data_IF_615445563059
#
_entry.id   IF_615445563059
#
_cell.length_a   1.000
_cell.length_b   1.000
_cell.length_c   1.000
_cell.angle_alpha   90.00
_cell.angle_beta   90.00
_cell.angle_gamma   90.00
#
_symmetry.space_group_name_H-M   'P 1'
#
loop_
_entity.id
_entity.type
_entity.pdbx_description
1 polymer ?
#
# COMPACT_ATOMS: atom_id res chain seq x y z
N UNK A 1 11.13 47.17 -5.83
CA UNK A 1 9.96 47.43 -6.99
C UNK A 1 9.63 46.37 -7.90
N UNK A 2 9.33 45.27 -8.01
CA UNK A 2 7.95 45.21 -7.67
C UNK A 2 7.42 43.34 -7.43
N UNK A 3 7.07 42.51 -6.73
CA UNK A 3 6.74 41.61 -6.98
C UNK A 3 5.46 41.50 -7.61
N UNK A 4 5.02 39.75 -8.64
CA UNK A 4 3.98 39.94 -8.86
C UNK A 4 2.98 39.94 -8.13
N UNK A 5 1.35 40.11 -8.09
CA UNK A 5 0.31 39.45 -7.25
C UNK A 5 -0.21 38.52 -7.73
N UNK A 6 -0.92 37.53 -7.46
CA UNK A 6 -1.75 36.80 -7.83
C UNK A 6 -3.23 37.04 -7.44
N UNK A 7 -4.10 36.22 -8.42
CA UNK A 7 -5.32 37.38 -8.51
C UNK A 7 -6.21 36.60 -7.13
N UNK A 8 -7.53 37.99 -7.01
CA UNK A 8 -8.27 37.62 -5.85
C UNK A 8 -9.75 36.60 -7.01
N UNK A 9 -9.63 35.46 -5.62
CA UNK A 9 -11.11 34.59 -5.76
C UNK A 9 -11.61 34.93 -5.08
N UNK A 10 -13.37 35.10 -5.44
CA UNK A 10 -14.59 35.56 -4.64
C UNK A 10 -14.98 34.70 -3.07
N UNK A 11 -15.26 35.57 -2.44
CA UNK A 11 -15.76 35.32 -1.59
C UNK A 11 -17.21 34.34 -1.58
N UNK A 12 -17.37 33.42 -0.50
CA UNK A 12 -18.42 32.44 0.09
C UNK A 12 -18.95 33.22 1.30
N UNK A 13 -20.00 33.38 1.21
CA UNK A 13 -20.73 34.21 2.69
C UNK A 13 -20.72 33.01 3.67
N UNK A 14 -20.27 33.17 4.87
CA UNK A 14 -20.52 32.39 5.85
C UNK A 14 -21.93 32.66 6.59
N UNK A 15 -22.76 32.37 6.32
CA UNK A 15 -24.04 32.40 7.40
C UNK A 15 -24.12 31.36 8.48
N UNK A 16 -23.45 31.73 9.27
CA UNK A 16 -23.63 30.90 10.74
C UNK A 16 -23.68 32.32 11.88
N UNK A 17 -24.57 32.62 12.60
CA UNK A 17 -24.76 33.49 13.93
C UNK A 17 -23.74 32.65 14.94
N UNK A 18 -23.10 33.64 15.63
CA UNK A 18 -22.84 33.21 16.96
C UNK A 18 -23.30 33.01 18.03
N UNK A 19 -22.83 32.13 19.14
CA UNK A 19 -23.88 32.43 19.99
C UNK A 19 -24.24 33.74 21.04
N UNK A 20 -25.08 33.99 21.32
CA UNK A 20 -24.98 35.05 22.38
C UNK A 20 -24.84 34.71 24.39
N UNK A 21 -23.64 35.15 24.53
CA UNK A 21 -23.19 34.53 25.79
C UNK A 21 -23.43 36.23 26.88
N UNK A 22 -23.55 35.82 28.00
CA UNK A 22 -23.85 36.80 29.21
C UNK A 22 -24.83 37.75 29.91
N UNK A 23 -26.23 37.21 30.05
CA UNK A 23 -26.93 37.98 31.41
C UNK A 23 -26.10 38.50 32.39
N UNK A 24 -26.26 39.84 32.80
CA UNK A 24 -25.22 40.48 34.01
C UNK A 24 -26.52 39.94 35.20
N UNK A 25 -26.28 40.04 36.40
CA UNK A 25 -27.23 40.01 37.61
C UNK A 25 -27.66 41.26 37.78
N UNK A 26 -29.25 41.21 37.63
CA UNK A 26 -30.33 42.35 38.57
C UNK A 26 -30.10 42.41 39.89
N UNK A 27 -30.39 44.11 40.89
CA UNK A 27 -30.28 43.58 41.78
C UNK A 27 -31.38 43.49 42.44
N UNK A 28 -31.14 43.45 44.34
CA UNK A 28 -31.93 42.33 44.98
C UNK A 28 -32.88 44.25 45.52
N UNK A 29 -33.97 43.39 46.09
CA UNK A 29 -35.00 44.97 46.77
C UNK A 29 -35.99 43.80 47.55
N UNK A 30 -36.05 44.15 48.65
CA UNK A 30 -36.77 43.50 49.98
C UNK A 30 -38.50 42.96 50.30
N UNK A 31 -38.75 41.61 50.23
CA UNK A 31 -39.69 41.99 50.76
C UNK A 31 -40.12 40.71 51.24
N UNK A 32 -40.54 39.90 52.46
CA UNK A 32 -41.21 38.39 53.09
C UNK A 32 -42.47 39.03 53.26
N UNK A 33 -43.07 37.56 52.96
CA UNK A 33 -43.25 36.78 54.18
C UNK A 33 -43.30 35.65 54.11
N UNK A 34 -42.89 35.27 55.27
CA UNK A 34 -43.00 34.09 56.02
C UNK A 34 -44.19 32.88 55.63
N UNK A 35 -44.02 31.56 55.52
CA UNK A 35 -44.23 30.77 56.14
C UNK A 35 -44.65 29.19 55.23
N UNK A 36 -44.75 27.98 56.16
CA UNK A 36 -44.11 27.56 56.85
C UNK A 36 -42.93 26.58 56.55
N UNK A 37 -42.34 25.60 57.54
CA UNK A 37 -41.52 24.50 57.18
C UNK A 37 -42.16 23.20 56.67
N UNK A 38 -41.74 22.41 55.73
CA UNK A 38 -41.97 21.04 55.14
C UNK A 38 -42.27 20.71 56.26
N UNK A 39 -43.32 19.02 55.37
CA UNK A 39 -43.32 17.66 55.86
C UNK A 39 -42.07 16.64 55.00
N UNK A 40 -41.89 16.16 55.67
CA UNK A 40 -41.16 15.31 55.52
C UNK A 40 -41.80 14.15 54.61
N UNK A 41 -41.61 13.51 53.22
CA UNK A 41 -42.46 12.42 52.91
C UNK A 41 -41.50 11.48 52.02
N UNK A 42 -41.31 10.85 51.94
CA UNK A 42 -40.64 9.18 50.88
C UNK A 42 -40.08 9.51 50.19
N UNK A 43 -38.95 8.48 49.57
CA UNK A 43 -37.73 8.29 48.77
C UNK A 43 -38.46 7.53 47.76
N UNK A 44 -39.02 8.72 46.47
CA UNK A 44 -39.79 7.76 44.99
C UNK A 44 -40.74 8.28 44.38
N UNK A 45 -39.98 9.66 44.10
CA UNK A 45 -40.35 9.81 42.44
C UNK A 45 -39.38 11.09 41.64
N UNK A 46 -38.36 9.99 40.92
CA UNK A 46 -37.98 10.63 39.32
C UNK A 46 -39.16 11.25 38.89
N UNK A 47 -38.86 12.36 38.65
CA UNK A 47 -39.76 13.61 38.08
C UNK A 47 -39.61 13.44 36.63
N UNK A 48 -40.53 13.59 35.74
CA UNK A 48 -40.35 13.20 34.07
C UNK A 48 -38.91 13.55 33.39
N UNK A 49 -38.79 14.87 34.15
CA UNK A 49 -37.30 15.21 33.70
C UNK A 49 -36.17 14.74 34.31
N UNK A 50 -36.35 14.61 34.77
CA UNK A 50 -34.64 13.61 35.49
C UNK A 50 -34.50 12.26 34.85
N UNK A 51 -35.93 11.80 34.17
CA UNK A 51 -35.50 10.14 33.08
C UNK A 51 -35.06 10.47 31.87
N UNK A 52 -35.75 12.26 31.36
CA UNK A 52 -35.60 12.33 30.26
C UNK A 52 -33.41 13.03 30.56
N UNK A 53 -33.49 14.18 31.26
CA UNK A 53 -31.87 14.06 31.39
C UNK A 53 -30.66 13.01 31.41
N UNK A 54 -31.12 12.03 32.04
CA UNK A 54 -30.34 10.41 31.94
C UNK A 54 -30.68 9.56 30.94
N UNK A 55 -31.60 10.02 30.31
CA UNK A 55 -31.77 9.23 28.80
C UNK A 55 -30.56 10.40 27.84
N UNK A 56 -30.33 11.76 28.09
CA UNK A 56 -29.93 12.75 26.65
C UNK A 56 -28.01 12.13 27.23
N UNK A 57 -27.84 11.98 28.80
CA UNK A 57 -26.47 11.67 29.48
C UNK A 57 -26.11 10.65 28.64
N UNK A 58 -26.86 9.62 28.79
CA UNK A 58 -26.50 8.15 28.00
C UNK A 58 -26.16 8.19 26.40
N UNK A 59 -27.34 8.65 25.80
CA UNK A 59 -27.18 9.29 24.85
C UNK A 59 -26.13 9.99 23.93
N UNK A 60 -25.31 11.17 25.04
CA UNK A 60 -24.36 11.97 24.46
C UNK A 60 -23.14 10.94 24.97
N UNK A 61 -23.13 9.97 25.36
CA UNK A 61 -22.37 8.84 26.08
C UNK A 61 -21.85 7.95 25.31
N UNK A 62 -23.16 7.60 24.52
CA UNK A 62 -22.81 6.41 23.22
C UNK A 62 -22.36 6.75 22.09
N UNK A 63 -22.47 7.86 21.79
CA UNK A 63 -22.49 9.13 20.74
C UNK A 63 -20.45 9.42 20.89
N UNK A 64 -20.17 9.60 22.14
CA UNK A 64 -18.93 10.09 22.62
C UNK A 64 -18.33 8.54 21.99
N UNK A 65 -18.71 7.50 22.68
CA UNK A 65 -17.51 6.31 22.60
C UNK A 65 -18.16 6.02 21.07
N UNK A 66 -18.75 5.74 19.94
CA UNK A 66 -18.48 5.68 18.84
C UNK A 66 -17.49 6.37 18.44
N UNK A 67 -17.85 8.13 18.38
CA UNK A 67 -16.83 8.77 17.85
C UNK A 67 -15.29 8.75 17.81
N UNK A 68 -15.25 8.41 19.59
CA UNK A 68 -13.67 7.93 19.58
C UNK A 68 -13.32 6.95 18.82
N UNK A 69 -14.13 5.86 19.06
CA UNK A 69 -13.66 4.19 18.10
C UNK A 69 -13.79 4.33 16.81
N UNK A 70 -14.62 4.56 15.92
CA UNK A 70 -14.20 5.43 14.46
C UNK A 70 -13.42 6.25 14.40
N UNK A 71 -12.80 7.12 14.79
CA UNK A 71 -11.89 8.17 14.72
C UNK A 71 -10.57 7.21 14.98
N UNK A 72 -10.45 6.28 15.97
CA UNK A 72 -9.49 4.96 15.89
C UNK A 72 -9.38 4.20 14.96
N UNK A 73 -10.47 3.75 14.47
CA UNK A 73 -10.56 3.22 13.37
C UNK A 73 -9.90 3.52 12.16
N UNK A 74 -10.29 4.81 11.97
CA UNK A 74 -10.19 5.23 10.78
C UNK A 74 -8.42 5.80 10.86
N UNK A 75 -8.05 5.87 11.80
CA UNK A 75 -6.13 6.28 11.82
C UNK A 75 -5.28 4.74 11.18
N UNK A 76 -6.03 4.06 11.11
CA UNK A 76 -5.53 2.41 10.54
C UNK A 76 -5.07 2.31 8.69
N UNK A 77 -4.15 2.17 8.80
CA UNK A 77 -3.98 2.47 7.39
C UNK A 77 -3.86 1.29 6.31
N UNK A 78 -4.24 -0.10 7.40
CA UNK A 78 -3.50 -1.61 7.12
C UNK A 78 -4.46 -2.44 7.61
N UNK A 79 -4.81 -3.53 6.77
CA UNK A 79 -6.02 -4.58 7.04
C UNK A 79 -5.48 -4.90 8.41
N UNK A 80 -4.18 -5.86 8.84
CA UNK A 80 -4.25 -6.33 9.58
C UNK A 80 -4.58 -5.29 11.09
N UNK A 81 -3.78 -3.93 11.06
CA UNK A 81 -4.05 -2.79 12.18
C UNK A 81 -5.58 -2.63 11.94
N UNK A 82 -6.70 -2.31 11.07
CA UNK A 82 -7.75 -2.64 11.18
C UNK A 82 -9.13 -3.47 12.20
N UNK A 83 -8.47 -4.69 11.36
CA UNK A 83 -9.13 -5.77 12.16
C UNK A 83 -8.73 -5.84 13.22
N UNK A 84 -7.69 -5.90 13.79
CA UNK A 84 -7.12 -5.77 15.18
C UNK A 84 -7.71 -5.03 16.37
N UNK A 85 -8.07 -3.39 15.75
CA UNK A 85 -8.94 -2.16 16.32
C UNK A 85 -10.01 -2.46 16.14
N UNK A 86 -10.46 -3.01 15.35
CA UNK A 86 -12.05 -3.72 15.11
C UNK A 86 -12.25 -4.76 16.26
N UNK A 87 -11.29 -5.89 16.51
CA UNK A 87 -11.32 -6.40 17.87
C UNK A 87 -11.51 -5.94 19.28
N UNK A 88 -10.68 -5.27 19.21
CA UNK A 88 -10.82 -4.76 20.22
C UNK A 88 -11.42 -3.56 20.93
N UNK A 89 -12.11 -3.13 20.24
CA UNK A 89 -13.59 -1.67 19.84
C UNK A 89 -14.55 -2.68 20.40
N UNK A 90 -14.77 -3.46 19.74
CA UNK A 90 -15.91 -4.58 19.52
C UNK A 90 -15.95 -5.29 20.68
N UNK A 91 -14.81 -6.20 20.90
CA UNK A 91 -14.58 -6.77 22.48
C UNK A 91 -15.26 -5.74 23.64
N UNK A 92 -14.71 -4.88 23.82
CA UNK A 92 -15.01 -3.31 24.51
C UNK A 92 -16.38 -3.23 24.60
N UNK A 93 -17.12 -2.85 23.51
CA UNK A 93 -18.75 -2.77 23.84
C UNK A 93 -19.52 -3.95 23.86
N UNK A 94 -19.08 -5.24 23.83
CA UNK A 94 -19.73 -5.97 23.57
C UNK A 94 -19.20 -6.84 25.58
N UNK A 95 -18.54 -6.58 26.17
CA UNK A 95 -18.08 -6.94 26.79
C UNK A 95 -17.11 -8.41 27.24
N UNK A 96 -16.37 -8.72 26.01
CA UNK A 96 -15.93 -9.70 25.70
C UNK A 96 -14.48 -9.65 26.37
N UNK A 97 -13.59 -10.78 26.57
CA UNK A 97 -12.59 -10.47 26.41
C UNK A 97 -11.83 -11.34 25.38
N UNK A 98 -12.51 -12.26 24.25
CA UNK A 98 -11.93 -12.91 23.37
C UNK A 98 -12.52 -12.73 21.95
N UNK A 99 -12.19 -12.20 20.82
CA UNK A 99 -13.28 -12.50 19.84
C UNK A 99 -12.26 -13.34 18.41
N UNK A 100 -12.48 -13.28 17.62
CA UNK A 100 -12.11 -13.87 16.20
C UNK A 100 -12.64 -12.73 14.89
N UNK A 101 -11.94 -12.70 13.67
CA UNK A 101 -12.64 -12.01 12.46
C UNK A 101 -12.12 -13.55 11.38
N UNK A 102 -12.77 -12.76 10.94
CA UNK A 102 -12.71 -13.95 9.69
C UNK A 102 -13.02 -13.19 8.74
N UNK A 103 -11.87 -12.97 7.79
CA UNK A 103 -11.73 -11.74 5.73
C UNK A 103 -12.19 -13.30 5.73
N UNK A 104 -13.30 -13.35 4.62
CA UNK A 104 -13.28 -13.85 3.42
C UNK A 104 -14.18 -13.48 2.78
N UNK A 105 -14.21 -12.48 1.64
CA UNK A 105 -14.92 -11.54 0.83
C UNK A 105 -15.67 -12.35 0.14
N UNK A 106 -16.69 -12.25 -0.20
CA UNK A 106 -17.58 -13.01 -1.30
C UNK A 106 -17.44 -12.93 -2.35
N UNK A 107 -16.69 -11.76 -3.00
CA UNK A 107 -16.03 -12.22 -4.23
C UNK A 107 -15.30 -13.09 -4.80
N UNK A 108 -14.41 -13.83 -3.97
CA UNK A 108 -13.43 -14.49 -3.61
C UNK A 108 -11.95 -13.51 -4.12
N UNK A 109 -12.02 -12.31 -4.08
CA UNK A 109 -10.81 -11.46 -4.37
C UNK A 109 -10.19 -10.91 -3.58
N UNK A 110 -10.40 -11.18 -2.14
CA UNK A 110 -9.67 -10.66 -0.50
C UNK A 110 -8.93 -12.10 -0.40
N UNK A 111 -7.83 -11.89 0.70
CA UNK A 111 -6.96 -12.48 2.02
C UNK A 111 -8.31 -13.40 2.17
N UNK A 112 -8.15 -14.62 3.04
CA UNK A 112 -8.50 -15.62 3.51
C UNK A 112 -7.63 -15.41 4.58
N UNK A 113 -8.21 -14.96 5.58
CA UNK A 113 -7.38 -14.45 6.56
C UNK A 113 -8.55 -14.53 8.47
N UNK A 114 -7.78 -15.15 9.28
CA UNK A 114 -8.44 -15.03 10.34
C UNK A 114 -7.43 -14.64 11.55
N UNK A 115 -7.90 -14.05 12.23
CA UNK A 115 -7.14 -13.06 13.36
C UNK A 115 -8.05 -13.03 14.37
N UNK A 116 -7.04 -13.28 15.73
CA UNK A 116 -7.81 -12.99 17.18
C UNK A 116 -7.42 -12.28 18.34
N UNK A 117 -7.99 -12.03 18.92
CA UNK A 117 -8.35 -11.18 19.83
C UNK A 117 -8.14 -12.33 21.08
N UNK A 118 -6.81 -12.09 22.29
CA UNK A 118 -6.68 -13.25 23.34
C UNK A 118 -7.05 -14.39 22.63
N UNK A 119 -6.45 -14.76 21.65
CA UNK A 119 -6.63 -16.12 20.70
C UNK A 119 -5.09 -16.40 20.35
N UNK A 120 -4.29 -16.82 20.87
CA UNK A 120 -2.99 -17.26 19.96
C UNK A 120 -3.15 -17.86 18.76
N UNK A 121 -2.05 -18.00 17.80
CA UNK A 121 -2.22 -19.04 16.78
C UNK A 121 -2.70 -20.75 17.13
N UNK A 122 -2.82 -21.22 17.81
CA UNK A 122 -3.26 -22.55 18.62
C UNK A 122 -4.45 -22.51 18.40
N UNK A 123 -4.79 -21.48 19.32
CA UNK A 123 -5.68 -21.28 19.87
C UNK A 123 -6.94 -21.29 18.31
N UNK A 124 -6.69 -20.23 17.10
CA UNK A 124 -7.10 -20.32 16.01
C UNK A 124 -6.98 -21.71 15.38
N UNK A 125 -6.49 -22.54 14.98
CA UNK A 125 -6.00 -24.01 14.84
C UNK A 125 -6.62 -24.81 15.78
N UNK A 126 -7.38 -24.78 16.53
CA UNK A 126 -8.32 -25.29 17.49
C UNK A 126 -9.89 -25.21 16.92
N UNK A 127 -9.79 -23.94 16.41
CA UNK A 127 -11.35 -23.31 16.15
C UNK A 127 -11.73 -23.66 14.87
N UNK A 128 -10.54 -23.62 13.87
CA UNK A 128 -10.51 -24.21 12.45
C UNK A 128 -10.48 -25.45 12.31
N UNK A 129 -10.30 -26.41 13.57
CA UNK A 129 -11.00 -28.06 13.40
C UNK A 129 -12.57 -28.29 13.61
N UNK A 130 -13.05 -27.14 14.04
CA UNK A 130 -15.16 -27.53 14.27
C UNK A 130 -15.14 -27.05 12.78
N UNK A 131 -16.49 -27.95 11.92
CA UNK A 131 -17.18 -27.93 11.15
C UNK A 131 -17.87 -26.45 11.04
N UNK A 132 -17.43 -25.48 9.91
CA UNK A 132 -17.60 -24.15 9.85
C UNK A 132 -19.09 -24.10 10.35
N UNK A 133 -19.83 -25.55 9.52
CA UNK A 133 -21.21 -24.76 10.12
C UNK A 133 -22.35 -24.99 10.85
N UNK A 134 -20.95 -25.89 12.01
CA UNK A 134 -21.01 -25.49 13.67
C UNK A 134 -20.41 -24.35 14.28
N UNK A 135 -20.15 -23.21 13.71
CA UNK A 135 -19.79 -22.11 14.30
C UNK A 135 -20.44 -20.96 13.43
N UNK A 136 -20.72 -19.81 14.53
CA UNK A 136 -21.60 -18.85 14.42
C UNK A 136 -21.16 -18.02 12.89
N UNK A 137 -19.59 -17.91 12.78
CA UNK A 137 -19.04 -16.98 11.54
C UNK A 137 -19.35 -18.40 10.54
N UNK A 138 -19.18 -19.54 10.47
CA UNK A 138 -19.32 -20.22 9.18
C UNK A 138 -20.78 -20.00 8.81
N UNK A 139 -21.62 -20.43 9.79
CA UNK A 139 -23.10 -20.02 9.41
C UNK A 139 -23.42 -18.68 8.36
N UNK A 140 -23.01 -17.68 9.17
CA UNK A 140 -22.51 -16.53 8.47
C UNK A 140 -21.74 -16.58 7.12
N UNK A 141 -21.04 -16.87 7.02
CA UNK A 141 -20.15 -17.08 5.71
C UNK A 141 -20.65 -18.09 4.50
N UNK A 142 -21.33 -18.83 4.69
CA UNK A 142 -22.23 -19.99 4.23
C UNK A 142 -23.13 -19.61 3.93
N UNK A 143 -24.01 -18.26 4.52
CA UNK A 143 -25.46 -18.31 4.06
C UNK A 143 -26.58 -19.39 5.20
N UNK A 144 -26.22 -20.08 6.05
CA UNK A 144 -27.07 -20.93 6.36
C UNK A 144 -28.08 -20.31 7.30
N UNK A 145 -29.46 -20.94 7.73
CA UNK A 145 -30.42 -20.42 8.23
C UNK A 145 -30.12 -20.17 9.75
N UNK A 146 -30.27 -18.48 9.75
CA UNK A 146 -29.94 -17.83 10.88
C UNK A 146 -28.73 -16.89 11.04
N UNK A 147 -28.28 -17.54 9.66
CA UNK A 147 -26.53 -16.85 9.54
C UNK A 147 -26.92 -14.90 8.33
N UNK A 148 -28.31 -14.50 8.35
CA UNK A 148 -29.03 -13.54 7.15
C UNK A 148 -28.19 -12.67 8.96
N UNK A 149 -27.97 -12.05 9.71
CA UNK A 149 -27.73 -11.33 10.58
C UNK A 149 -26.80 -11.66 11.75
N UNK A 150 -27.02 -10.56 12.56
CA UNK A 150 -26.34 -10.68 13.88
C UNK A 150 -26.99 -12.84 14.96
N UNK A 151 -25.86 -13.47 15.31
CA UNK A 151 -26.16 -14.95 15.65
C UNK A 151 -25.30 -14.67 17.07
N UNK A 152 -26.56 -14.78 18.19
CA UNK A 152 -26.25 -14.92 19.59
C UNK A 152 -26.28 -15.90 20.13
N UNK A 153 -25.42 -16.81 20.95
CA UNK A 153 -25.21 -18.24 21.35
C UNK A 153 -25.49 -18.32 23.08
N UNK A 154 -26.25 -17.70 23.73
CA UNK A 154 -25.87 -17.50 25.10
C UNK A 154 -25.37 -18.27 26.21
N UNK A 155 -25.86 -19.14 25.65
CA UNK A 155 -25.08 -20.54 26.43
C UNK A 155 -24.55 -21.88 25.65
N UNK A 156 -23.54 -22.09 25.21
CA UNK A 156 -23.16 -23.21 24.53
C UNK A 156 -23.27 -24.74 25.21
N UNK A 157 -23.24 -24.48 26.19
CA UNK A 157 -23.29 -26.22 26.87
C UNK A 157 -24.76 -26.02 27.50
N UNK A 158 -25.73 -25.33 27.23
CA UNK A 158 -27.32 -25.78 27.73
C UNK A 158 -28.07 -26.06 26.21
N UNK A 159 -27.10 -26.15 24.56
CA UNK A 159 -27.74 -26.42 23.53
C UNK A 159 -27.60 -27.71 23.38
N UNK A 160 -28.88 -28.54 23.12
CA UNK A 160 -29.44 -29.65 22.59
C UNK A 160 -28.79 -29.91 21.39
N UNK A 161 -27.72 -30.33 20.90
CA UNK A 161 -27.85 -30.73 19.07
C UNK A 161 -26.20 -30.16 18.94
N UNK A 162 -25.45 -28.92 20.04
CA UNK A 162 -24.54 -28.19 19.84
C UNK A 162 -22.92 -29.60 19.18
N UNK A 163 -22.43 -29.38 18.23
CA UNK A 163 -21.09 -30.03 17.34
C UNK A 163 -20.62 -30.58 18.72
N UNK A 164 -20.15 -31.75 18.72
CA UNK A 164 -19.20 -32.67 19.64
C UNK A 164 -18.01 -32.16 19.66
N UNK A 165 -17.63 -31.43 18.78
CA UNK A 165 -16.18 -31.00 18.17
C UNK A 165 -16.39 -29.39 18.90
N UNK A 166 -17.22 -28.79 18.05
CA UNK A 166 -17.70 -27.51 18.90
C UNK A 166 -17.38 -27.78 20.34
N UNK A 167 -18.20 -28.29 21.07
CA UNK A 167 -18.07 -28.37 22.45
C UNK A 167 -16.90 -29.21 22.82
N UNK A 168 -15.69 -29.69 22.54
CA UNK A 168 -14.40 -30.13 23.08
C UNK A 168 -13.76 -29.07 22.42
N UNK A 169 -13.82 -28.07 21.77
CA UNK A 169 -12.65 -26.86 21.61
C UNK A 169 -13.29 -25.73 22.50
N UNK A 170 -14.51 -25.54 22.42
CA UNK A 170 -14.78 -24.26 23.43
C UNK A 170 -14.99 -24.70 25.09
N UNK A 171 -15.20 -25.75 25.88
CA UNK A 171 -14.21 -26.36 26.52
C UNK A 171 -12.48 -26.19 26.84
N UNK A 172 -11.97 -26.79 25.82
CA UNK A 172 -10.61 -26.29 25.94
C UNK A 172 -10.25 -24.83 26.00
N UNK A 173 -10.73 -24.28 25.23
CA UNK A 173 -10.46 -22.70 25.55
C UNK A 173 -10.88 -21.72 26.22
N UNK A 174 -12.28 -22.03 26.61
CA UNK A 174 -12.60 -22.08 27.88
C UNK A 174 -13.58 -21.01 28.00
N UNK A 175 -14.83 -20.55 26.52
CA UNK A 175 -15.82 -19.99 26.39
C UNK A 175 -16.59 -20.72 26.46
N UNK A 176 -18.21 -19.83 26.56
CA UNK A 176 -19.59 -20.95 26.96
C UNK A 176 -20.54 -19.82 26.53
N UNK A 177 -19.84 -19.17 25.55
CA UNK A 177 -21.26 -17.93 24.76
C UNK A 177 -20.31 -17.69 23.94
N UNK A 178 -21.31 -17.22 22.41
CA UNK A 178 -20.41 -16.68 21.35
C UNK A 178 -21.58 -15.56 21.09
N UNK A 179 -20.74 -14.05 20.50
CA UNK A 179 -21.97 -13.38 19.92
C UNK A 179 -21.45 -13.05 18.68
N UNK A 180 -22.07 -13.52 17.57
CA UNK A 180 -21.64 -12.91 16.12
C UNK A 180 -22.13 -11.97 14.94
N UNK A 181 -21.35 -11.29 14.40
CA UNK A 181 -21.98 -10.32 13.05
C UNK A 181 -21.11 -10.32 12.17
N UNK A 182 -22.33 -10.36 11.06
CA UNK A 182 -22.00 -10.26 9.56
C UNK A 182 -20.96 -8.96 9.32
N UNK A 183 -19.85 -8.84 8.61
CA UNK A 183 -19.28 -7.96 7.94
C UNK A 183 -19.77 -7.42 6.69
N UNK A 184 -20.46 -7.03 6.42
CA UNK A 184 -21.26 -6.62 5.38
C UNK A 184 -21.71 -5.02 4.69
N UNK A 185 -21.19 -4.58 3.70
CA UNK A 185 -21.63 -3.37 3.15
C UNK A 185 -22.22 -3.67 2.13
N UNK A 186 -23.10 -1.74 2.03
CA UNK A 186 -24.37 -2.28 1.03
C UNK A 186 -24.29 -2.37 -0.55
N UNK A 187 -22.69 -2.47 -1.05
CA UNK A 187 -21.88 -2.09 -2.14
C UNK A 187 -21.66 -3.41 -2.32
N UNK A 188 -20.67 -3.96 -3.74
CA UNK A 188 -19.52 -4.88 -3.58
C UNK A 188 -18.39 -4.88 -2.90
N UNK A 189 -17.70 -6.19 -1.78
CA UNK A 189 -18.36 -7.27 -2.32
C UNK A 189 -19.49 -7.83 -1.35
N UNK A 190 -20.19 -6.62 -0.80
CA UNK A 190 -21.85 -7.05 0.00
C UNK A 190 -20.93 -7.76 1.24
N UNK A 191 -20.60 -9.44 1.48
CA UNK A 191 -20.02 -10.05 2.54
C UNK A 191 -18.71 -10.16 2.32
N UNK A 192 -17.87 -9.01 3.73
CA UNK A 192 -16.37 -9.25 3.77
C UNK A 192 -16.23 -10.40 4.43
N UNK A 193 -16.70 -10.82 5.24
CA UNK A 193 -16.41 -11.61 6.74
C UNK A 193 -17.46 -11.91 7.88
N UNK A 194 -17.14 -12.14 9.04
CA UNK A 194 -17.74 -11.95 10.17
C UNK A 194 -16.89 -11.91 11.12
N UNK A 195 -17.28 -11.39 12.20
CA UNK A 195 -16.76 -10.92 13.78
C UNK A 195 -17.62 -11.95 14.63
N UNK A 196 -16.55 -12.20 15.08
CA UNK A 196 -17.24 -12.94 16.83
C UNK A 196 -16.47 -12.56 18.32
N UNK A 197 -17.28 -12.38 19.02
CA UNK A 197 -16.81 -12.52 20.12
C UNK A 197 -17.52 -13.70 21.25
N UNK A 198 -16.27 -13.64 22.09
CA UNK A 198 -16.28 -14.90 23.06
C UNK A 198 -16.72 -14.46 24.93
N UNK A 199 -17.24 -15.15 25.42
CA UNK A 199 -17.48 -14.94 26.80
C UNK A 199 -17.22 -16.81 27.30
N UNK A 200 -16.26 -16.34 28.47
CA UNK A 200 -16.26 -16.91 28.99
C UNK A 200 -17.22 -17.74 30.32
N UNK A 201 -18.19 -17.40 30.29
CA UNK A 201 -19.70 -17.32 30.98
C UNK A 201 -20.77 -17.03 29.84
N UNK A 202 -21.23 -18.15 30.34
CA UNK A 202 -23.30 -17.69 29.67
C UNK A 202 -23.49 -16.19 29.66
N UNK A 203 -23.58 -15.99 28.69
CA UNK A 203 -23.76 -14.10 28.44
C UNK A 203 -24.25 -13.94 26.86
N UNK A 204 -25.18 -13.06 26.83
CA UNK A 204 -25.43 -11.93 25.47
C UNK A 204 -25.46 -10.47 25.79
N UNK A 205 -25.00 -9.68 24.74
CA UNK A 205 -25.07 -8.37 24.79
C UNK A 205 -26.43 -7.65 24.83
N UNK A 206 -26.94 -6.97 25.86
CA UNK A 206 -27.93 -6.23 25.92
C UNK A 206 -28.20 -5.18 24.42
N UNK A 207 -29.80 -4.44 24.91
CA UNK A 207 -30.18 -4.01 23.09
C UNK A 207 -29.03 -3.35 23.18
N UNK A 208 -28.49 -2.17 24.26
CA UNK A 208 -27.80 -1.25 24.00
C UNK A 208 -26.25 -1.64 23.30
N UNK A 209 -26.05 -2.62 24.04
CA UNK A 209 -24.59 -3.24 23.17
C UNK A 209 -25.26 -3.51 21.90
N UNK A 210 -25.92 -4.39 21.64
CA UNK A 210 -26.07 -4.79 20.47
C UNK A 210 -26.70 -3.69 19.32
N UNK A 211 -26.62 -2.38 19.58
CA UNK A 211 -27.13 -1.24 19.01
C UNK A 211 -25.68 -0.44 18.39
N UNK A 212 -24.86 -0.32 19.76
CA UNK A 212 -23.55 0.21 19.85
C UNK A 212 -22.68 -0.39 18.37
N UNK A 213 -22.63 -1.98 19.06
CA UNK A 213 -21.65 -2.93 18.46
C UNK A 213 -21.99 -2.83 16.51
N UNK A 214 -23.50 -3.00 16.23
CA UNK A 214 -23.98 -2.95 15.47
C UNK A 214 -23.89 -1.76 14.31
N UNK A 215 -23.91 -0.35 15.10
CA UNK A 215 -23.33 0.62 14.13
C UNK A 215 -21.70 0.51 14.26
N UNK A 216 -21.55 0.60 15.17
CA UNK A 216 -19.39 0.37 15.10
C UNK A 216 -19.05 -0.49 13.74
N UNK A 217 -19.33 -2.01 13.60
CA UNK A 217 -19.47 -2.94 12.86
C UNK A 217 -19.64 -2.77 11.04
N UNK A 218 -20.74 -1.76 11.18
CA UNK A 218 -20.86 -1.41 9.86
C UNK A 218 -20.45 -0.60 9.44
N UNK A 219 -19.41 0.52 10.35
CA UNK A 219 -18.91 1.40 9.97
C UNK A 219 -17.29 1.25 9.93
N UNK A 220 -16.87 0.02 10.20
CA UNK A 220 -15.77 -0.83 10.14
C UNK A 220 -15.60 -1.41 9.06
N UNK A 221 -17.07 -2.45 8.65
CA UNK A 221 -16.88 -3.19 7.50
C UNK A 221 -16.35 -2.60 6.28
N UNK A 222 -17.31 -0.91 6.15
CA UNK A 222 -17.04 -0.22 4.99
C UNK A 222 -15.58 0.51 4.87
N UNK A 223 -14.79 0.68 6.29
CA UNK A 223 -13.47 1.08 5.99
C UNK A 223 -12.83 -0.08 5.58
N UNK A 224 -12.72 -1.54 6.64
CA UNK A 224 -12.10 -2.85 5.92
C UNK A 224 -12.53 -2.91 4.20
N UNK A 225 -13.68 -2.51 3.78
CA UNK A 225 -14.37 -2.73 2.05
C UNK A 225 -13.26 -1.92 0.80
N UNK A 226 -13.00 -0.58 1.58
CA UNK A 226 -12.14 0.36 0.99
C UNK A 226 -10.60 0.28 1.35
N UNK A 227 -9.74 -0.06 1.97
CA UNK A 227 -8.79 -0.50 2.18
C UNK A 227 -8.63 -1.94 1.44
N UNK A 228 -9.15 -3.22 1.16
CA UNK A 228 -9.68 -3.96 0.18
C UNK A 228 -9.05 -3.79 -0.72
N UNK A 229 -10.34 -2.92 -1.39
CA UNK A 229 -10.04 -2.30 -2.78
C UNK A 229 -8.98 -1.91 -3.08
N UNK A 230 -8.38 -0.96 -1.76
CA UNK A 230 -7.38 -0.17 -2.57
C UNK A 230 -6.17 -1.16 -2.54
N UNK A 231 -5.71 -2.07 -1.75
CA UNK A 231 -5.04 -3.52 -1.93
C UNK A 231 -5.23 -4.04 -3.43
N UNK A 232 -6.06 -4.31 -3.73
CA UNK A 232 -6.79 -4.77 -4.83
C UNK A 232 -6.10 -3.90 -5.69
N UNK A 233 -6.87 -2.67 -5.83
CA UNK A 233 -6.34 -2.14 -6.77
C UNK A 233 -4.82 -1.67 -7.16
N UNK A 234 -3.77 -1.77 -6.18
CA UNK A 234 -2.22 -1.69 -5.62
C UNK A 234 -1.58 -3.27 -6.55
N UNK A 235 -2.05 -4.07 -6.40
CA UNK A 235 -2.20 -5.46 -6.49
C UNK A 235 -1.84 -5.41 -7.71
N UNK A 236 -3.26 -5.03 -8.53
CA UNK A 236 -3.78 -4.74 -9.76
C UNK A 236 -2.45 -3.91 -10.49
N UNK A 237 -2.31 -3.23 -10.23
CA UNK A 237 -1.46 -2.07 -10.55
C UNK A 237 0.29 -2.72 -10.57
N UNK A 238 0.67 -3.08 -9.81
CA UNK A 238 1.43 -3.96 -9.78
C UNK A 238 1.94 -5.07 -10.93
N UNK A 239 1.10 -6.13 -10.82
CA UNK A 239 1.16 -7.23 -11.86
C UNK A 239 0.94 -6.24 -12.86
N UNK A 240 0.32 -5.30 -13.63
CA UNK A 240 0.76 -5.04 -14.76
C UNK A 240 1.54 -4.63 -15.08
N UNK A 241 2.42 -3.59 -14.33
CA UNK A 241 3.89 -2.98 -14.65
C UNK A 241 4.82 -4.12 -14.20
N UNK A 242 4.74 -5.67 -13.89
CA UNK A 242 5.62 -6.51 -14.20
C UNK A 242 5.38 -6.97 -15.18
N UNK A 243 4.25 -7.52 -15.42
CA UNK A 243 4.16 -8.16 -17.01
C UNK A 243 4.72 -7.36 -17.91
N UNK A 244 4.36 -5.64 -17.89
CA UNK A 244 5.23 -5.18 -19.24
C UNK A 244 6.52 -5.30 -19.10
N UNK A 245 7.31 -5.64 -18.51
CA UNK A 245 9.10 -5.78 -18.22
C UNK A 245 9.36 -7.35 -18.80
N UNK A 246 10.73 -7.09 -18.60
CA UNK A 246 11.13 -8.55 -19.10
C UNK A 246 10.99 -9.76 -18.03
N UNK A 247 9.91 -10.85 -18.22
CA UNK A 247 9.83 -11.58 -16.90
C UNK A 247 11.08 -12.47 -16.61
N UNK A 248 12.16 -12.77 -17.91
CA UNK A 248 13.47 -13.37 -17.61
C UNK A 248 14.14 -12.42 -19.14
N UNK A 249 15.86 -12.69 -18.49
CA UNK A 249 16.57 -11.66 -19.09
C UNK A 249 17.70 -12.93 -20.34
N UNK A 250 17.78 -12.60 -21.13
CA UNK A 250 18.14 -13.56 -22.14
C UNK A 250 19.24 -14.00 -21.56
N UNK A 251 20.04 -15.72 -22.11
CA UNK A 251 21.07 -16.11 -21.82
C UNK A 251 21.98 -15.54 -23.26
N UNK A 252 23.18 -15.01 -22.91
CA UNK A 252 24.13 -14.65 -24.02
C UNK A 252 25.64 -15.12 -23.85
N UNK A 253 25.90 -15.52 -24.39
CA UNK A 253 27.00 -15.94 -24.63
C UNK A 253 28.27 -14.97 -24.11
N UNK A 254 29.11 -14.86 -22.81
CA UNK A 254 30.02 -14.22 -22.45
C UNK A 254 29.63 -12.68 -21.78
N UNK A 255 28.41 -12.87 -21.62
CA UNK A 255 27.69 -11.86 -21.08
C UNK A 255 26.69 -12.55 -20.03
N UNK A 256 26.64 -12.49 -18.73
CA UNK A 256 25.78 -12.41 -17.30
C UNK A 256 25.08 -11.21 -17.18
N UNK A 257 23.66 -11.75 -17.37
CA UNK A 257 22.88 -10.28 -16.80
C UNK A 257 22.14 -10.53 -15.28
N UNK A 258 21.67 -9.51 -15.00
CA UNK A 258 20.82 -9.44 -13.69
C UNK A 258 19.97 -7.71 -13.66
N UNK A 259 18.99 -8.12 -13.29
CA UNK A 259 18.03 -7.05 -13.09
C UNK A 259 17.60 -6.77 -11.52
N UNK A 260 17.24 -5.82 -10.93
CA UNK A 260 16.55 -5.15 -10.08
C UNK A 260 15.67 -4.13 -10.54
N UNK A 261 14.30 -4.36 -9.99
CA UNK A 261 12.62 -3.42 -10.38
C UNK A 261 12.44 -3.38 -9.22
N UNK A 262 11.91 -1.69 -8.88
CA UNK A 262 10.86 -2.03 -7.70
C UNK A 262 9.82 -0.89 -8.15
N UNK A 263 8.94 -0.88 -8.51
CA UNK A 263 8.21 0.06 -8.66
C UNK A 263 7.58 0.80 -7.12
N UNK A 264 6.97 2.05 -7.54
CA UNK A 264 6.04 2.51 -6.31
C UNK A 264 4.80 2.08 -6.81
N UNK A 265 3.76 2.15 -5.41
CA UNK A 265 2.38 1.76 -5.41
C UNK A 265 1.21 2.28 -6.44
N UNK A 266 1.72 3.09 -7.16
CA UNK A 266 0.83 3.99 -7.83
C UNK A 266 1.52 3.26 -9.17
N UNK A 267 2.07 2.50 -9.72
CA UNK A 267 2.69 2.38 -10.79
C UNK A 267 4.15 3.34 -11.02
N UNK A 268 5.19 3.32 -11.95
CA UNK A 268 5.46 4.17 -12.53
C UNK A 268 5.86 4.54 -13.95
N UNK A 269 6.91 4.88 -14.38
CA UNK A 269 7.91 5.07 -16.00
C UNK A 269 9.11 4.33 -15.99
N UNK A 270 9.63 3.44 -14.94
CA UNK A 270 10.72 3.05 -14.79
C UNK A 270 10.69 2.10 -16.13
N UNK A 271 11.86 1.70 -16.94
CA UNK A 271 11.97 0.44 -17.22
C UNK A 271 13.27 0.32 -17.69
N UNK A 272 13.74 -1.43 -18.04
CA UNK A 272 14.27 -1.96 -18.50
C UNK A 272 14.73 -3.08 -19.52
N UNK A 273 15.34 -3.27 -20.54
CA UNK A 273 15.33 -4.46 -21.72
C UNK A 273 16.53 -5.10 -21.57
N UNK A 274 16.85 -5.81 -21.96
CA UNK A 274 17.90 -6.95 -22.33
C UNK A 274 17.19 -8.02 -23.97
N UNK A 275 17.73 -7.47 -24.52
CA UNK A 275 17.38 -8.39 -26.03
C UNK A 275 18.54 -8.83 -27.04
N UNK A 276 18.51 -10.04 -27.13
CA UNK A 276 19.60 -10.21 -28.40
C UNK A 276 19.12 -10.00 -29.54
N UNK A 277 20.13 -9.19 -30.46
CA UNK A 277 20.24 -8.71 -31.77
C UNK A 277 21.28 -9.47 -32.90
N UNK A 278 21.14 -9.24 -33.94
CA UNK A 278 21.70 -9.68 -34.84
C UNK A 278 23.18 -9.85 -34.81
N UNK A 279 23.91 -11.13 -35.25
CA UNK A 279 25.20 -11.10 -35.36
C UNK A 279 25.58 -11.31 -33.70
N UNK A 280 24.85 -11.82 -32.96
CA UNK A 280 25.33 -12.24 -31.61
C UNK A 280 25.85 -11.26 -30.72
N UNK A 281 24.99 -9.99 -30.87
CA UNK A 281 25.13 -8.89 -30.33
C UNK A 281 23.97 -8.29 -29.18
N UNK A 282 23.83 -7.79 -28.30
CA UNK A 282 23.55 -7.64 -27.22
C UNK A 282 22.53 -6.22 -26.43
N UNK A 283 21.26 -5.78 -27.36
CA UNK A 283 20.87 -4.55 -26.67
C UNK A 283 20.91 -4.46 -25.49
N UNK A 284 21.18 -3.47 -24.70
CA UNK A 284 21.19 -3.33 -23.28
C UNK A 284 20.23 -1.53 -23.13
N UNK A 285 19.13 -1.87 -22.49
CA UNK A 285 18.01 -0.25 -22.62
C UNK A 285 17.26 -0.07 -21.27
N UNK A 286 17.47 1.26 -20.68
CA UNK A 286 17.02 1.59 -19.45
C UNK A 286 16.16 2.84 -19.59
N UNK A 287 15.29 3.38 -19.11
CA UNK A 287 14.65 4.48 -19.23
C UNK A 287 13.60 4.67 -18.24
N UNK A 288 13.24 6.09 -18.35
CA UNK A 288 11.80 6.30 -17.05
C UNK A 288 11.02 7.33 -18.39
N UNK A 289 9.74 7.29 -17.98
CA UNK A 289 8.84 7.83 -18.55
C UNK A 289 8.23 8.61 -17.45
N UNK A 290 8.26 10.45 -17.21
CA UNK A 290 7.86 11.18 -16.30
C UNK A 290 6.46 11.05 -16.09
N UNK A 291 5.94 10.73 -14.65
CA UNK A 291 4.77 10.66 -13.97
C UNK A 291 4.54 9.53 -13.44
N UNK A 292 3.34 8.91 -12.91
CA UNK A 292 3.16 8.29 -12.39
C UNK A 292 1.68 7.66 -12.75
N UNK A 293 1.47 6.16 -12.23
CA UNK A 293 -0.82 5.82 -12.29
C UNK A 293 -0.10 5.01 -13.51
N UNK A 294 -1.38 4.61 -13.86
CA UNK A 294 -1.25 3.42 -15.17
C UNK A 294 -1.37 4.23 -16.79
N UNK A 295 -1.35 5.73 -16.75
CA UNK A 295 -0.68 6.03 -17.96
C UNK A 295 0.19 6.25 -18.13
N UNK A 296 1.38 6.52 -17.06
CA UNK A 296 3.13 6.67 -17.36
C UNK A 296 3.23 4.94 -17.53
N UNK A 297 2.71 3.98 -17.01
CA UNK A 297 3.14 2.81 -17.31
C UNK A 297 2.22 1.76 -18.88
N UNK A 298 1.33 2.77 -18.85
CA UNK A 298 1.39 2.18 -20.60
C UNK A 298 2.06 3.31 -21.58
N UNK A 299 2.63 4.38 -21.31
CA UNK A 299 3.48 5.28 -21.78
C UNK A 299 4.81 4.41 -21.58
N UNK A 300 5.41 3.78 -20.44
CA UNK A 300 6.86 2.66 -20.59
C UNK A 300 6.58 1.89 -21.66
N UNK A 301 5.22 0.93 -21.50
CA UNK A 301 5.19 0.13 -22.23
C UNK A 301 5.37 0.02 -23.58
N UNK A 302 4.93 0.81 -24.14
CA UNK A 302 4.93 1.51 -25.55
C UNK A 302 6.24 2.02 -26.30
N UNK A 303 6.88 2.55 -24.88
CA UNK A 303 8.34 2.98 -25.49
C UNK A 303 9.70 1.87 -25.33
N UNK A 304 9.15 1.17 -23.99
CA UNK A 304 10.18 -0.16 -24.28
C UNK A 304 9.78 -1.20 -25.52
N UNK A 305 8.18 -1.39 -26.12
CA UNK A 305 8.31 -2.09 -27.14
C UNK A 305 8.53 -1.74 -28.21
N UNK A 306 8.48 -0.03 -28.72
CA UNK A 306 9.21 0.49 -29.85
C UNK A 306 10.30 0.50 -29.69
N UNK A 307 11.18 0.63 -28.52
CA UNK A 307 12.72 0.15 -28.52
C UNK A 307 13.20 -0.62 -28.55
N UNK A 308 12.75 -1.86 -28.39
CA UNK A 308 12.37 -3.50 -28.96
C UNK A 308 12.63 -3.15 -30.41
N UNK A 309 11.82 -2.43 -31.11
CA UNK A 309 11.70 -2.76 -32.80
C UNK A 309 12.56 -1.82 -33.31
N UNK A 310 12.66 -0.76 -32.95
CA UNK A 310 13.58 -0.26 -33.47
C UNK A 310 15.36 -0.66 -32.84
N UNK A 311 15.72 -1.37 -31.92
CA UNK A 311 16.99 -1.99 -31.74
C UNK A 311 16.84 -3.54 -32.77
N UNK A 312 15.94 -3.47 -33.13
CA UNK A 312 16.28 -4.73 -34.01
C UNK A 312 16.61 -4.62 -35.69
N UNK A 313 16.41 -3.30 -35.46
CA UNK A 313 16.09 -2.82 -37.01
C UNK A 313 17.35 -1.70 -37.61
N UNK A 314 17.68 -0.91 -36.47
CA UNK A 314 18.81 -0.04 -36.41
C UNK A 314 19.98 -0.59 -35.33
N UNK A 315 20.00 -1.46 -34.67
CA UNK A 315 20.73 -1.91 -33.99
C UNK A 315 22.13 -1.58 -33.79
N UNK A 316 23.31 -1.34 -34.37
CA UNK A 316 24.37 -1.13 -34.39
C UNK A 316 24.37 0.93 -34.21
N UNK A 317 23.49 1.27 -34.56
CA UNK A 317 23.18 2.62 -34.25
C UNK A 317 22.47 3.23 -33.06
N UNK A 318 22.93 3.38 -31.91
CA UNK A 318 22.24 3.25 -30.83
C UNK A 318 21.22 4.91 -31.45
N UNK A 319 22.18 6.04 -31.61
CA UNK A 319 21.09 7.44 -31.85
C UNK A 319 20.43 7.37 -32.79
N UNK A 320 20.23 6.25 -33.86
CA UNK A 320 19.22 6.18 -34.69
C UNK A 320 18.28 5.07 -33.71
N UNK A 321 18.21 4.37 -33.15
CA UNK A 321 16.92 3.71 -31.79
C UNK A 321 16.39 5.00 -31.72
N UNK A 322 17.36 6.00 -30.65
CA UNK A 322 16.90 7.08 -29.57
C UNK A 322 15.97 7.88 -30.34
N UNK A 323 17.02 8.02 -31.71
CA UNK A 323 15.91 9.25 -32.57
C UNK A 323 14.58 8.66 -33.36
N UNK A 324 14.34 7.05 -33.24
CA UNK A 324 12.82 6.72 -33.89
C UNK A 324 12.04 6.49 -32.47
N UNK A 325 12.38 6.51 -31.19
CA UNK A 325 11.73 6.63 -30.53
C UNK A 325 11.59 7.95 -29.51
N UNK A 326 12.09 8.76 -29.86
CA UNK A 326 12.23 10.73 -29.53
C UNK A 326 10.37 10.71 -30.96
N UNK A 327 10.93 10.33 -32.10
CA UNK A 327 9.78 10.83 -32.98
C UNK A 327 8.49 9.81 -32.29
N UNK A 328 7.68 8.72 -32.16
CA UNK A 328 7.41 8.04 -31.21
C UNK A 328 6.86 9.18 -30.35
N UNK A 329 7.46 9.16 -28.99
CA UNK A 329 7.06 10.04 -28.35
C UNK A 329 6.40 10.87 -28.45
N UNK A 330 6.79 11.95 -29.36
CA UNK A 330 6.36 13.02 -29.61
C UNK A 330 4.74 12.83 -30.70
N UNK A 331 4.62 12.01 -30.97
CA UNK A 331 3.57 11.10 -31.94
C UNK A 331 2.22 10.89 -30.82
N UNK A 332 3.07 9.97 -29.87
CA UNK A 332 2.14 8.98 -28.93
C UNK A 332 1.89 9.44 -27.53
N UNK A 333 2.75 10.59 -27.28
CA UNK A 333 2.76 11.14 -25.71
C UNK A 333 3.23 12.59 -25.63
N UNK A 334 2.47 13.66 -26.73
CA UNK A 334 2.63 14.80 -26.69
C UNK A 334 3.03 15.76 -25.24
N UNK A 335 2.48 15.15 -24.30
CA UNK A 335 2.72 15.74 -22.85
C UNK A 335 3.23 14.98 -22.14
N UNK A 336 4.49 14.49 -22.36
CA UNK A 336 5.59 13.39 -21.89
C UNK A 336 7.06 13.65 -22.22
N UNK A 337 7.94 13.75 -21.00
CA UNK A 337 9.00 13.89 -21.36
C UNK A 337 9.67 12.35 -21.30
N UNK A 338 10.61 11.29 -21.85
CA UNK A 338 10.98 10.17 -21.41
C UNK A 338 13.05 10.78 -21.07
N UNK A 339 13.14 10.09 -20.36
CA UNK A 339 14.74 9.35 -20.19
C UNK A 339 15.13 7.86 -20.85
N UNK A 340 16.28 8.10 -21.70
CA UNK A 340 16.66 6.63 -22.10
C UNK A 340 17.63 6.70 -22.19
N UNK A 341 18.78 4.95 -22.08
CA UNK A 341 19.64 4.96 -22.96
C UNK A 341 19.52 3.29 -23.40
N UNK A 342 20.48 3.41 -24.70
CA UNK A 342 20.50 2.13 -25.41
C UNK A 342 21.75 1.89 -25.80
N UNK A 343 22.51 0.60 -25.10
CA UNK A 343 23.82 0.43 -25.55
C UNK A 343 23.24 -1.11 -26.51
N UNK A 344 24.53 -0.94 -27.64
CA UNK A 344 24.41 -2.06 -28.29
C UNK A 344 26.05 -2.60 -27.89
N UNK A 345 25.87 -4.25 -27.96
CA UNK A 345 26.84 -4.87 -27.19
C UNK A 345 27.21 -5.59 -28.32
N UNK A 346 28.84 -5.96 -28.21
CA UNK A 346 29.40 -6.90 -29.06
C UNK A 346 29.71 -7.85 -28.06
N UNK A 347 29.51 -8.94 -27.62
CA UNK A 347 29.96 -9.82 -26.05
C UNK A 347 31.58 -10.22 -26.55
N UNK A 348 31.76 -10.98 -27.79
CA UNK A 348 33.03 -11.56 -28.32
C UNK A 348 34.15 -10.78 -28.47
N UNK A 349 33.78 -8.88 -28.85
CA UNK A 349 34.71 -7.90 -28.53
C UNK A 349 34.54 -7.21 -27.17
N UNK A 350 34.06 -7.69 -26.68
CA UNK A 350 33.54 -6.79 -25.13
C UNK A 350 34.02 -5.33 -26.00
N UNK A 351 32.83 -4.56 -26.77
CA UNK A 351 32.98 -3.19 -27.29
C UNK A 351 31.40 -3.22 -26.94
N UNK A 352 30.99 -1.79 -26.26
CA UNK A 352 29.67 -1.38 -26.08
C UNK A 352 30.07 -0.30 -26.65
N UNK A 353 28.94 0.47 -27.71
CA UNK A 353 28.46 1.32 -28.14
C UNK A 353 26.97 1.87 -27.68
N UNK A 354 26.78 2.93 -26.77
CA UNK A 354 26.12 3.50 -26.36
C UNK A 354 25.00 5.02 -26.49
N UNK A 355 24.04 5.57 -26.54
CA UNK A 355 23.57 6.74 -26.50
C UNK A 355 22.73 6.83 -25.60
N UNK A 356 22.73 8.40 -24.93
CA UNK A 356 21.89 8.73 -23.70
C UNK A 356 20.75 9.48 -24.04
N UNK A 357 19.96 9.83 -23.99
CA UNK A 357 18.57 10.62 -23.95
C UNK A 357 18.16 11.21 -22.66
N UNK A 358 19.16 12.34 -21.82
CA UNK A 358 18.79 13.00 -20.45
C UNK A 358 18.69 12.12 -19.23
N UNK A 359 19.82 10.41 -19.85
CA UNK A 359 19.75 9.57 -18.80
C UNK A 359 20.99 9.69 -17.95
N UNK A 360 20.97 8.79 -16.80
CA UNK A 360 21.81 9.08 -15.93
C UNK A 360 23.38 7.96 -16.23
N UNK A 361 24.45 8.88 -16.42
CA UNK A 361 25.54 7.84 -16.97
C UNK A 361 25.79 6.68 -16.71
N UNK A 362 25.72 5.67 -16.80
CA UNK A 362 26.11 4.23 -16.78
C UNK A 362 27.58 4.29 -15.68
N UNK A 363 27.22 3.37 -15.00
CA UNK A 363 28.67 3.01 -14.11
C UNK A 363 29.28 1.47 -13.87
N UNK A 364 30.69 1.69 -14.20
CA UNK A 364 31.49 0.15 -14.71
C UNK A 364 31.76 0.06 -13.31
N UNK A 365 31.71 -1.37 -13.16
CA UNK A 365 32.84 -1.62 -11.93
C UNK A 365 33.59 -2.87 -11.73
N UNK A 366 34.81 -2.89 -12.12
CA UNK A 366 35.58 -3.68 -12.43
C UNK A 366 36.94 -3.78 -11.34
N UNK A 367 37.63 -4.86 -11.38
CA UNK A 367 38.95 -5.25 -10.41
C UNK A 367 39.65 -3.73 -9.33
N UNK A 368 40.00 -2.92 -10.86
CA UNK A 368 40.62 -1.80 -10.55
C UNK A 368 40.31 -0.28 -10.63
N UNK A 369 38.98 -0.85 -11.11
CA UNK A 369 38.10 0.45 -11.16
C UNK A 369 36.75 0.74 -11.00
N UNK A 370 36.39 1.86 -10.54
CA UNK A 370 34.87 2.13 -10.68
C UNK A 370 34.67 3.21 -10.88
N UNK A 371 33.99 3.19 -11.90
CA UNK A 371 33.94 4.77 -13.11
C UNK A 371 33.00 4.80 -13.45
N UNK A 372 32.16 6.19 -13.52
CA UNK A 372 30.81 6.24 -14.27
C UNK A 372 31.31 6.90 -15.70
N UNK A 373 30.67 6.42 -16.66
CA UNK A 373 30.99 6.39 -18.12
C UNK A 373 30.22 7.90 -18.98
N UNK A 374 31.24 8.33 -19.57
CA UNK A 374 30.74 9.50 -19.90
C UNK A 374 30.16 9.27 -21.33
N UNK A 375 28.43 10.02 -20.83
CA UNK A 375 27.86 9.90 -22.22
C UNK A 375 27.71 11.39 -22.20
N UNK A 376 27.58 11.09 -24.00
CA UNK A 376 27.32 12.81 -24.45
C UNK A 376 25.96 13.55 -23.88
N UNK A 377 26.36 14.62 -23.26
CA UNK A 377 25.37 15.25 -22.83
C UNK A 377 24.15 15.84 -22.94
N UNK A 378 22.80 15.56 -23.15
CA UNK A 378 21.58 15.61 -24.17
C UNK A 378 20.28 15.62 -23.19
N UNK A 379 19.46 16.45 -23.75
CA UNK A 379 17.84 16.63 -22.90
C UNK A 379 17.45 15.42 -23.23
N UNK A 380 16.28 15.08 -22.64
CA UNK A 380 15.39 13.83 -22.13
C UNK A 380 14.44 13.81 -23.57
N UNK A 381 14.09 13.25 -23.79
CA UNK A 381 13.28 12.65 -25.42
C UNK A 381 11.77 13.36 -24.87
N UNK A 382 11.48 14.50 -26.19
CA UNK A 382 9.93 15.32 -26.17
C UNK A 382 10.50 16.67 -26.01
N UNK A 383 11.60 16.94 -24.86
CA UNK A 383 11.65 18.87 -24.31
C UNK A 383 11.99 19.32 -25.10
N UNK A 384 13.22 19.14 -26.14
CA UNK A 384 13.28 19.88 -26.99
C UNK A 384 12.71 19.80 -28.43
N UNK A 385 13.10 20.71 -29.14
CA UNK A 385 12.09 20.98 -30.83
C UNK A 385 13.37 19.76 -31.92
N UNK A 386 14.32 19.64 -31.36
CA UNK A 386 15.05 18.41 -32.06
C UNK A 386 15.80 17.57 -30.78
N UNK A 387 16.27 16.27 -30.89
CA UNK A 387 16.81 15.78 -29.82
C UNK A 387 17.88 15.32 -30.77
N UNK A 388 19.28 15.66 -30.20
CA UNK A 388 20.44 15.13 -30.59
C UNK A 388 21.43 14.63 -29.50
N UNK A 389 22.00 13.35 -29.56
CA UNK A 389 23.27 13.01 -29.17
C UNK A 389 23.98 11.99 -29.74
N UNK A 390 25.83 12.57 -29.58
CA UNK A 390 26.11 11.32 -30.62
C UNK A 390 26.51 10.51 -29.42
N UNK A 391 26.63 9.21 -30.04
CA UNK A 391 27.28 7.65 -28.89
C UNK A 391 28.48 7.90 -28.97
N UNK A 392 28.50 7.18 -27.54
CA UNK A 392 30.45 6.80 -27.21
C UNK A 392 30.37 5.44 -27.12
N UNK A 393 31.16 5.48 -27.43
CA UNK A 393 32.06 3.73 -27.45
C UNK A 393 32.75 3.64 -26.55
N UNK A 394 32.93 2.31 -25.78
CA UNK A 394 33.55 1.51 -25.12
C UNK A 394 34.16 0.45 -24.87
N UNK A 395 35.25 -0.13 -23.79
CA UNK A 395 35.54 -1.40 -23.46
C UNK A 395 34.95 -1.83 -22.22
N UNK A 396 34.82 -2.90 -21.87
CA UNK A 396 34.78 -3.52 -20.79
C UNK A 396 35.88 -4.72 -20.95
N UNK A 397 36.75 -4.47 -19.46
CA UNK A 397 37.52 -5.65 -19.78
C UNK A 397 36.73 -7.33 -18.66
N UNK A 398 37.79 -8.20 -19.11
CA UNK A 398 37.07 -9.19 -18.52
C UNK A 398 37.14 -9.38 -17.42
N UNK A 399 35.45 -9.83 -16.95
CA UNK A 399 35.18 -9.31 -15.32
C UNK A 399 34.06 -8.04 -14.64
N UNK A 400 34.70 -7.70 -15.72
CA UNK A 400 33.84 -5.91 -15.37
C UNK A 400 32.46 -6.00 -15.14
N UNK A 401 31.88 -5.87 -14.47
CA UNK A 401 29.93 -5.25 -14.79
C UNK A 401 29.47 -3.71 -15.11
N UNK A 402 28.80 -3.72 -16.09
CA UNK A 402 28.47 -2.27 -16.12
C UNK A 402 26.86 -2.02 -15.81
N UNK A 403 26.11 -1.16 -14.84
CA UNK A 403 25.33 -1.09 -14.04
C UNK A 403 24.78 0.48 -14.84
N UNK A 404 23.22 -0.01 -15.26
CA UNK A 404 22.71 0.98 -15.95
C UNK A 404 21.36 1.07 -14.75
N UNK A 405 20.77 2.22 -14.89
CA UNK A 405 19.95 2.45 -13.57
C UNK A 405 19.60 3.94 -13.85
N UNK A 406 17.80 3.60 -13.34
CA UNK A 406 17.21 4.98 -13.52
C UNK A 406 17.73 6.34 -12.00
N UNK A 407 17.06 7.24 -12.56
CA UNK A 407 17.21 8.53 -11.87
C UNK A 407 16.67 8.06 -9.96
N UNK A 408 15.89 7.28 -9.95
CA UNK A 408 15.09 7.31 -8.97
C UNK A 408 15.61 6.38 -7.88
N UNK A 409 16.68 5.93 -8.38
CA UNK A 409 17.93 5.51 -7.69
C UNK A 409 18.72 5.70 -6.59
N UNK A 410 18.72 7.24 -7.10
CA UNK A 410 19.44 8.48 -6.76
C UNK A 410 18.70 9.04 -5.61
N UNK A 411 17.41 9.30 -6.25
CA UNK A 411 16.22 9.74 -5.89
C UNK A 411 15.38 9.33 -4.44
N UNK A 412 15.48 7.78 -4.21
CA UNK A 412 15.19 7.28 -3.42
C UNK A 412 16.64 7.62 -1.93
N UNK A 413 17.87 8.35 -2.14
CA UNK A 413 18.27 8.31 -1.23
C UNK A 413 17.65 9.29 -0.42
N UNK A 414 17.40 10.52 -1.03
CA UNK A 414 16.33 11.72 0.02
C UNK A 414 17.71 13.20 0.01
N UNK A 415 19.00 12.18 -0.96
CA UNK A 415 19.95 13.17 -1.13
C UNK A 415 20.17 14.18 -1.82
N UNK A 416 21.39 15.44 -1.92
CA UNK A 416 21.53 15.79 -3.26
C UNK A 416 21.71 14.74 -4.58
N UNK A 417 21.59 15.41 -5.55
CA UNK A 417 22.48 14.42 -6.56
C UNK A 417 23.46 14.23 -6.28
N UNK A 418 24.37 15.43 -6.38
CA UNK A 418 25.91 15.35 -6.32
C UNK A 418 26.14 14.43 -5.30
N UNK A 419 26.04 14.01 -3.86
CA UNK A 419 25.66 13.26 -2.84
C UNK A 419 25.07 11.94 -3.62
N UNK A 420 23.94 11.92 -3.78
CA UNK A 420 23.69 10.41 -4.04
C UNK A 420 24.51 9.78 -5.31
N UNK A 421 25.22 10.50 -6.32
CA UNK A 421 26.34 9.99 -7.28
C UNK A 421 27.40 9.41 -6.20
N UNK A 422 28.03 10.53 -5.90
CA UNK A 422 28.94 10.33 -4.74
C UNK A 422 28.92 8.89 -3.70
N UNK A 423 27.65 8.36 -3.85
CA UNK A 423 27.43 7.16 -2.78
C UNK A 423 27.17 6.25 -3.47
N UNK A 424 26.59 6.44 -4.45
CA UNK A 424 26.68 5.14 -5.49
C UNK A 424 28.36 4.79 -6.04
N UNK A 425 28.86 5.27 -6.38
CA UNK A 425 30.10 5.14 -6.32
C UNK A 425 30.83 4.33 -5.18
N UNK A 426 30.80 5.55 -4.22
CA UNK A 426 31.52 4.32 -3.21
C UNK A 426 30.47 2.98 -2.73
N UNK A 427 29.33 2.95 -2.78
CA UNK A 427 28.96 1.49 -2.87
C UNK A 427 28.95 0.77 -3.47
N UNK A 428 29.21 1.18 -4.83
CA UNK A 428 29.74 0.03 -6.06
C UNK A 428 31.18 -0.39 -6.23
N UNK A 429 31.86 0.49 -5.61
CA UNK A 429 33.45 0.45 -5.07
C UNK A 429 33.40 -0.39 -4.01
N UNK A 430 32.70 -0.57 -2.95
CA UNK A 430 32.59 -1.41 -1.81
C UNK A 430 32.40 -2.56 -2.33
N UNK A 431 32.38 -2.60 -3.30
CA UNK A 431 31.38 -4.54 -3.25
C UNK A 431 32.42 -5.74 -3.17
N UNK A 432 32.13 -6.28 -2.41
CA UNK A 432 33.56 -7.42 -1.90
C UNK A 432 33.30 -8.50 -3.05
N UNK A 433 35.27 -8.56 -3.36
CA UNK A 433 35.59 -9.35 -4.26
C UNK A 433 35.29 -10.33 -4.68
N UNK A 434 34.58 -11.29 -3.71
CA UNK A 434 33.91 -12.59 -3.86
C UNK A 434 32.64 -12.49 -4.59
N UNK A 435 31.65 -11.25 -4.36
CA UNK A 435 30.63 -11.18 -4.89
C UNK A 435 30.55 -10.05 -6.72
N UNK A 436 31.73 -10.08 -6.72
CA UNK A 436 32.00 -9.41 -8.23
C UNK A 436 32.28 -10.33 -9.36
N UNK A 437 32.05 -12.01 -9.08
CA UNK A 437 31.81 -12.68 -10.46
C UNK A 437 30.22 -12.82 -10.42
N UNK A 438 29.50 -12.50 -9.45
CA UNK A 438 27.83 -12.79 -10.18
C UNK A 438 27.02 -11.27 -10.37
N UNK A 439 26.44 -10.95 -11.46
CA UNK A 439 26.14 -9.11 -11.62
C UNK A 439 24.75 -9.16 -10.65
N UNK A 440 23.86 -10.08 -10.28
CA UNK A 440 22.96 -10.07 -9.22
C UNK A 440 23.62 -9.58 -7.54
N UNK A 441 24.36 -10.46 -7.45
CA UNK A 441 25.51 -9.91 -6.18
C UNK A 441 25.88 -8.41 -6.32
N UNK A 442 26.19 -8.44 -7.20
CA UNK A 442 26.74 -6.96 -7.14
C UNK A 442 25.16 -5.86 -6.87
N UNK A 443 24.49 -6.22 -7.61
CA UNK A 443 23.10 -5.27 -7.71
C UNK A 443 22.43 -5.14 -6.51
N UNK A 444 22.17 -6.21 -5.70
CA UNK A 444 22.11 -6.55 -4.31
C UNK A 444 22.76 -5.79 -3.53
N UNK A 445 24.10 -6.06 -3.36
CA UNK A 445 24.73 -4.95 -2.92
C UNK A 445 24.63 -3.36 -2.85
N UNK A 446 24.88 -3.01 -3.41
CA UNK A 446 24.89 -1.58 -4.42
C UNK A 446 23.13 -1.30 -3.90
N UNK A 447 22.08 -1.89 -4.15
CA UNK A 447 20.65 -1.53 -3.27
C UNK A 447 20.98 -0.96 -2.03
N UNK A 448 21.18 -2.34 -1.03
CA UNK A 448 21.25 -2.40 0.56
C UNK A 448 22.00 -1.04 0.45
N UNK A 449 22.88 -1.29 0.25
CA UNK A 449 24.03 -0.47 0.82
C UNK A 449 23.62 1.57 0.33
N UNK A 450 23.02 2.12 -0.83
CA UNK A 450 22.62 2.74 -1.61
C UNK A 450 21.04 3.09 -0.78
N UNK A 451 20.13 2.18 -0.19
CA UNK A 451 19.17 2.11 0.25
C UNK A 451 18.80 1.35 1.61
N UNK A 452 19.36 1.56 2.62
CA UNK A 452 19.61 1.11 3.78
C UNK A 452 18.14 0.84 4.54
N UNK A 453 17.84 0.39 5.40
CA UNK A 453 16.39 -0.13 5.89
C UNK A 453 15.04 -0.51 5.08
N UNK A 454 15.58 -0.93 4.19
CA UNK A 454 14.24 -1.53 3.17
C UNK A 454 13.74 -0.61 2.03
N UNK A 455 15.04 0.73 2.30
CA UNK A 455 14.25 1.77 1.32
C UNK A 455 13.91 1.20 -0.01
N UNK A 456 14.47 -0.15 -0.58
CA UNK A 456 14.40 -0.48 -1.73
C UNK A 456 12.86 -1.35 -2.13
N UNK A 457 12.67 -1.38 -0.97
CA UNK A 457 11.01 -1.82 -0.54
C UNK A 457 9.69 -1.11 0.05
N UNK A 458 10.11 0.07 0.63
CA UNK A 458 9.23 0.74 1.51
C UNK A 458 8.33 1.39 -0.11
N UNK A 459 6.98 1.50 0.26
CA UNK A 459 6.28 2.32 -0.45
C UNK A 459 6.83 3.62 -0.47
N UNK A 460 7.62 4.02 -2.00
CA UNK A 460 8.08 5.24 -2.39
C UNK A 460 7.57 5.12 -3.78
N UNK A 461 7.20 6.72 -4.33
CA UNK A 461 6.57 7.23 -5.41
C UNK A 461 7.74 7.29 -6.86
N UNK A 462 9.14 6.52 -6.38
CA UNK A 462 9.93 6.83 -7.16
C UNK A 462 10.67 5.77 -7.28
N UNK A 463 10.56 4.95 -9.34
CA UNK A 463 10.42 3.82 -9.29
C UNK A 463 12.19 3.48 -9.05
N UNK A 464 12.58 2.32 -9.25
CA UNK A 464 14.14 2.35 -9.09
C UNK A 464 14.43 0.80 -10.26
N UNK A 465 15.15 1.26 -11.17
CA UNK A 465 15.29 0.23 -12.24
C UNK A 465 17.36 0.07 -11.86
N UNK A 466 17.68 -1.56 -11.83
CA UNK A 466 18.95 -1.44 -11.62
C UNK A 466 18.98 -2.98 -12.93
N UNK A 467 20.11 -2.91 -13.78
CA UNK A 467 20.68 -3.57 -14.63
C UNK A 467 22.07 -3.57 -14.62
N UNK A 468 22.41 -5.15 -14.70
CA UNK A 468 23.72 -5.24 -14.33
C UNK A 468 24.44 -6.31 -15.54
N UNK A 469 25.34 -6.17 -16.24
CA UNK A 469 25.96 -6.89 -17.50
C UNK A 469 27.66 -6.76 -16.87
N UNK A 470 27.81 -8.55 -16.71
CA UNK A 470 28.84 -8.76 -16.62
C UNK A 470 29.43 -9.40 -17.81
N UNK A 471 30.28 -8.69 -18.23
CA UNK A 471 31.34 -9.55 -19.38
C UNK A 471 32.31 -10.67 -18.83
N UNK A 472 32.69 -11.26 -19.56
CA UNK A 472 33.82 -12.57 -18.96
C UNK A 472 35.05 -12.80 -19.90
#
# INVERSE_FOLDING_TARGET
MNAPHPPKVAGIDSTVPSPAHTVAPAPATPGAPTVPAAPTGAPGSTGPGALLTDRLAGWVSDLTTLHELTERLARTDTLPETLQEMLHAGAALVGARRGLVVLEPADGLGPDTMIGLGLGRADLGHIETVPRSALSYGRILEGLPGGEGEIAEPDLFAEDGMDPRHREVAARLGYAASYALPLETDGAPGRLGAAVWLYDEPAEPDERQRHLIGLYVRYAAEHLARLLELERTRTCMKTMAEELLPSRLPRVPGVQLAARHHTGPRGGGDWYDALPLPDAALGLAVGSVTGSGPSAVAAMGRLRASLRAYAVMEGEDPVAVLSDLELLLRLTEPARSATALFAYCEPALRKITLAGAGHCPPLLVGERRTEFIETSVSAPLGMLACWEAPSVEMEAEPGETVLLYTDGLLHRTGEPVDRAFARLHAAASGVPRPLRHDPGAIADHVLRTLLPDGAAERDSDEDVVLLAARFE
#
